data_IF_481280073297
#
_entry.id   IF_481280073297
#
_cell.length_a   1.000
_cell.length_b   1.000
_cell.length_c   1.000
_cell.angle_alpha   90.00
_cell.angle_beta   90.00
_cell.angle_gamma   90.00
#
_symmetry.space_group_name_H-M   'P 1'
#
loop_
_entity.id
_entity.type
_entity.pdbx_description
1 polymer ?
#
# COMPACT_ATOMS: atom_id res chain seq x y z
N UNK A 1 -28.46 22.54 -24.83
CA UNK A 1 -27.49 22.14 -23.99
C UNK A 1 -28.18 21.56 -22.66
N UNK A 2 -29.04 20.50 -22.29
CA UNK A 2 -29.52 20.45 -21.63
C UNK A 2 -30.23 18.82 -21.12
N UNK A 3 -29.39 17.83 -22.75
CA UNK A 3 -29.59 16.60 -22.29
C UNK A 3 -28.86 15.21 -21.93
N UNK A 4 -27.42 15.49 -21.67
CA UNK A 4 -26.56 15.10 -21.33
C UNK A 4 -26.46 15.01 -19.70
N UNK A 5 -26.74 16.12 -19.40
CA UNK A 5 -27.20 16.06 -17.46
C UNK A 5 -27.70 15.30 -16.86
N UNK A 6 -28.97 14.60 -17.81
CA UNK A 6 -29.97 13.31 -17.26
C UNK A 6 -29.22 12.32 -17.20
N UNK A 7 -28.12 11.90 -18.18
CA UNK A 7 -27.87 10.54 -18.23
C UNK A 7 -26.99 9.50 -17.52
N UNK A 8 -26.14 10.65 -16.56
CA UNK A 8 -25.14 10.86 -15.59
C UNK A 8 -25.98 10.51 -14.16
N UNK A 9 -27.18 11.38 -13.87
CA UNK A 9 -28.30 10.99 -12.91
C UNK A 9 -28.62 9.67 -12.92
N UNK A 10 -28.85 8.93 -14.00
CA UNK A 10 -29.95 7.89 -13.67
C UNK A 10 -28.85 6.59 -13.52
N UNK A 11 -27.45 6.72 -13.83
CA UNK A 11 -26.53 5.86 -13.68
C UNK A 11 -26.16 5.49 -12.08
N UNK A 12 -26.62 6.49 -10.97
CA UNK A 12 -26.70 6.53 -9.61
C UNK A 12 -27.49 6.41 -8.75
N UNK A 13 -28.72 5.83 -9.45
CA UNK A 13 -30.13 5.37 -8.58
C UNK A 13 -30.64 3.65 -8.70
N UNK A 14 -29.17 3.09 -9.34
CA UNK A 14 -29.27 1.56 -9.23
C UNK A 14 -28.75 0.88 -7.89
N UNK A 15 -28.37 1.59 -6.67
CA UNK A 15 -27.65 1.18 -5.50
C UNK A 15 -28.52 0.58 -5.11
N UNK A 16 -28.28 -1.26 -5.23
CA UNK A 16 -29.70 -2.20 -4.92
C UNK A 16 -29.12 -1.95 -3.08
N UNK A 17 -30.18 -1.31 -1.90
CA UNK A 17 -30.61 -0.98 -0.77
C UNK A 17 -30.21 -2.55 -0.15
N UNK A 18 -29.04 -3.02 -0.02
CA UNK A 18 -29.01 -4.36 0.98
C UNK A 18 -28.36 -3.62 2.34
N UNK A 19 -29.72 -3.65 3.14
CA UNK A 19 -29.33 -3.39 4.54
C UNK A 19 -28.48 -3.85 4.53
N UNK A 20 -26.64 -3.18 5.01
CA UNK A 20 -25.60 -3.63 5.84
C UNK A 20 -25.89 -3.57 7.23
N UNK A 21 -26.73 -4.17 8.09
CA UNK A 21 -27.03 -4.43 9.26
C UNK A 21 -26.14 -5.61 9.74
N UNK A 22 -24.92 -5.67 9.62
CA UNK A 22 -23.81 -6.37 10.19
C UNK A 22 -22.54 -5.40 10.21
N UNK A 23 -22.35 -4.54 11.04
CA UNK A 23 -20.70 -4.27 11.56
C UNK A 23 -19.97 -5.38 11.94
N UNK A 24 -19.38 -6.06 11.16
CA UNK A 24 -18.12 -7.09 11.56
C UNK A 24 -17.22 -6.34 12.66
N UNK A 25 -17.13 -6.76 14.12
CA UNK A 25 -16.26 -6.46 14.68
C UNK A 25 -14.73 -6.51 14.43
N UNK A 26 -13.74 -5.62 14.98
CA UNK A 26 -12.56 -5.83 14.02
C UNK A 26 -11.87 -7.34 14.17
N UNK A 27 -12.26 -7.85 13.06
CA UNK A 27 -11.64 -9.77 12.85
C UNK A 27 -10.09 -9.76 13.00
N UNK A 28 -9.39 -10.29 14.03
CA UNK A 28 -8.58 -10.93 14.05
C UNK A 28 -8.00 -11.22 12.47
N UNK A 29 -6.63 -11.22 11.82
CA UNK A 29 -6.31 -11.24 10.97
C UNK A 29 -6.78 -12.92 10.40
N UNK A 30 -7.24 -13.20 9.55
CA UNK A 30 -8.23 -14.55 9.31
C UNK A 30 -6.70 -15.29 8.99
N UNK A 31 -5.91 -16.05 9.57
CA UNK A 31 -4.90 -16.93 9.91
C UNK A 31 -5.24 -18.29 8.06
N UNK A 32 -6.48 -17.78 7.87
CA UNK A 32 -6.90 -18.99 6.58
C UNK A 32 -6.57 -18.53 5.25
N UNK A 33 -5.42 -17.42 4.94
CA UNK A 33 -4.87 -17.17 3.50
C UNK A 33 -3.66 -18.18 3.59
N UNK A 34 -4.30 -19.07 2.43
CA UNK A 34 -2.88 -19.91 1.86
C UNK A 34 -1.63 -19.72 2.29
N UNK A 35 -0.44 -19.84 2.82
CA UNK A 35 0.71 -19.41 2.75
C UNK A 35 1.25 -19.38 1.17
N UNK A 36 0.54 -19.83 0.86
CA UNK A 36 1.04 -19.94 -0.97
C UNK A 36 0.59 -19.40 -2.03
N UNK A 37 0.17 -18.63 -1.87
CA UNK A 37 -1.10 -17.58 -2.46
C UNK A 37 -0.37 -16.14 -2.30
N UNK A 38 -0.53 -15.21 -2.96
CA UNK A 38 -0.44 -14.13 -3.45
C UNK A 38 -1.36 -13.29 -2.90
N UNK A 39 -1.71 -12.75 -1.77
CA UNK A 39 -2.49 -12.12 -1.26
C UNK A 39 -3.07 -10.43 -1.96
N UNK A 40 -4.37 -10.26 -1.79
CA UNK A 40 -4.65 -9.33 -2.58
C UNK A 40 -4.58 -7.90 -1.29
N UNK A 41 -3.34 -7.96 -1.65
CA UNK A 41 -3.12 -7.02 -0.44
C UNK A 41 -2.13 -5.98 -0.69
N UNK A 42 -2.05 -4.22 -0.84
CA UNK A 42 -1.28 -3.41 -1.22
C UNK A 42 -0.20 -2.83 0.09
N UNK A 43 1.43 -2.48 -0.43
CA UNK A 43 1.91 -1.66 0.47
C UNK A 43 2.30 -0.69 -0.19
N UNK A 44 2.82 0.53 0.41
CA UNK A 44 3.22 1.97 0.03
C UNK A 44 4.29 1.69 1.69
N UNK A 45 5.28 2.59 1.10
CA UNK A 45 5.96 2.82 2.23
C UNK A 45 6.67 4.14 2.42
N UNK A 46 6.02 4.71 3.04
CA UNK A 46 6.32 6.64 3.01
C UNK A 46 6.74 6.87 4.73
N UNK A 47 8.42 7.18 4.72
CA UNK A 47 9.08 7.49 5.60
C UNK A 47 9.42 8.97 5.85
N UNK A 48 9.13 9.73 6.84
CA UNK A 48 8.99 11.14 7.55
C UNK A 48 9.92 10.87 8.33
N UNK A 49 11.15 12.29 7.34
CA UNK A 49 12.29 12.89 8.46
C UNK A 49 12.24 13.05 9.75
N UNK A 50 11.25 13.87 9.82
CA UNK A 50 10.88 13.56 11.77
C UNK A 50 9.73 13.29 11.76
N UNK A 51 9.68 12.59 12.86
CA UNK A 51 8.85 11.77 13.25
C UNK A 51 7.62 11.84 14.00
N UNK A 52 7.89 13.54 14.67
CA UNK A 52 6.45 14.56 14.64
C UNK A 52 6.06 15.30 13.14
N UNK A 53 6.62 15.17 12.20
CA UNK A 53 6.63 15.50 10.97
C UNK A 53 5.57 15.64 10.04
N UNK A 54 4.97 16.05 9.31
CA UNK A 54 4.05 15.90 8.29
C UNK A 54 4.31 15.12 7.09
N UNK A 55 3.37 13.91 6.68
CA UNK A 55 2.86 13.28 5.50
C UNK A 55 2.82 14.55 4.10
N UNK A 56 3.79 15.09 3.92
CA UNK A 56 3.58 15.86 2.66
C UNK A 56 3.35 15.10 1.11
N UNK A 57 2.03 15.05 1.13
CA UNK A 57 1.62 14.12 0.06
C UNK A 57 1.35 14.89 -1.31
N UNK A 58 1.82 14.89 -2.72
CA UNK A 58 1.48 15.30 -3.84
C UNK A 58 0.05 14.99 -4.23
N UNK A 59 -0.68 15.13 -5.18
CA UNK A 59 -1.84 14.76 -6.23
C UNK A 59 -1.46 13.52 -6.92
N UNK A 60 -0.16 13.52 -7.32
CA UNK A 60 0.35 12.03 -7.75
C UNK A 60 0.21 10.77 -7.13
N UNK A 61 0.98 11.24 -5.33
CA UNK A 61 0.87 10.06 -5.01
C UNK A 61 -1.18 9.79 -4.45
N UNK A 62 -1.32 10.65 -4.04
CA UNK A 62 -3.53 10.53 -4.14
C UNK A 62 -3.48 9.41 -5.48
N UNK A 63 -3.16 9.79 -6.43
CA UNK A 63 -3.47 9.19 -7.46
C UNK A 63 -3.32 8.04 -8.25
N UNK A 64 -1.52 7.82 -7.26
CA UNK A 64 -1.75 6.14 -7.43
C UNK A 64 -2.30 5.41 -6.69
N UNK A 65 -2.32 5.81 -4.74
CA UNK A 65 -2.81 4.88 -4.02
C UNK A 65 -4.64 4.45 -4.50
N UNK A 66 -4.68 5.76 -5.08
CA UNK A 66 -6.68 6.02 -5.88
C UNK A 66 -6.36 4.69 -7.13
N UNK A 67 -5.78 4.69 -7.93
CA UNK A 67 -5.23 3.59 -8.71
C UNK A 67 -5.24 2.30 -8.83
N UNK A 68 -4.46 2.40 -7.56
CA UNK A 68 -4.45 0.47 -7.12
C UNK A 68 -5.59 0.90 -6.09
N UNK A 69 -6.21 1.15 -5.87
CA UNK A 69 -7.25 1.08 -4.99
C UNK A 69 -8.46 0.69 -6.22
N UNK A 70 -8.71 1.01 -7.00
CA UNK A 70 -9.63 1.26 -8.20
C UNK A 70 -9.36 -0.36 -8.80
N UNK A 71 -8.33 -0.08 -8.86
CA UNK A 71 -8.01 -1.03 -10.50
C UNK A 71 -7.93 -2.57 -9.32
N UNK A 72 -7.18 -2.90 -8.83
CA UNK A 72 -6.81 -4.08 -8.16
C UNK A 72 -7.46 -4.38 -6.67
N UNK A 73 -8.62 -3.26 -6.28
CA UNK A 73 -9.72 -3.66 -5.02
C UNK A 73 -8.80 -4.24 -3.84
N UNK A 74 -7.84 -3.87 -3.60
CA UNK A 74 -7.40 -4.66 -2.38
C UNK A 74 -7.96 -5.11 -1.64
N UNK A 75 -8.01 -5.71 -0.74
CA UNK A 75 -8.64 -6.25 1.01
C UNK A 75 -8.12 -4.96 1.66
N UNK A 76 -7.09 -4.70 1.74
CA UNK A 76 -5.92 -3.64 2.63
C UNK A 76 -5.13 -3.01 1.96
N UNK A 77 -4.84 -1.38 2.38
CA UNK A 77 -4.21 -0.47 2.12
C UNK A 77 -3.11 -0.56 3.29
N UNK A 78 -1.68 -0.99 3.20
CA UNK A 78 -1.06 -0.37 4.06
C UNK A 78 -0.26 1.16 3.71
N UNK A 79 0.36 1.58 4.64
CA UNK A 79 1.03 2.43 4.77
C UNK A 79 1.79 2.38 5.68
N UNK A 80 3.37 1.75 4.99
CA UNK A 80 3.99 1.40 5.77
C UNK A 80 5.28 3.09 6.81
N UNK A 81 5.42 2.98 7.60
CA UNK A 81 6.21 4.30 7.86
C UNK A 81 6.76 4.49 8.99
N UNK A 82 7.79 5.34 9.65
CA UNK A 82 8.32 5.24 11.16
C UNK A 82 7.71 6.13 12.14
N UNK A 83 7.27 7.07 11.57
CA UNK A 83 5.85 7.99 12.14
C UNK A 83 4.75 7.11 13.26
N UNK A 84 4.67 7.45 14.66
CA UNK A 84 3.30 6.42 15.43
C UNK A 84 2.35 6.52 14.55
N UNK A 85 1.10 5.67 14.59
CA UNK A 85 0.18 5.38 13.93
C UNK A 85 -0.83 6.06 14.50
N UNK A 86 -0.32 6.90 15.69
CA UNK A 86 -1.58 7.49 16.83
C UNK A 86 -0.34 8.79 17.16
N UNK A 87 0.98 9.32 16.19
CA UNK A 87 1.46 10.50 16.31
C UNK A 87 1.03 11.47 15.50
N UNK A 88 1.86 12.64 15.74
CA UNK A 88 0.58 13.76 15.56
C UNK A 88 1.21 14.24 14.12
N UNK A 89 1.86 13.73 13.40
CA UNK A 89 1.95 13.82 11.81
C UNK A 89 0.47 12.75 11.05
N UNK A 90 0.16 11.84 11.92
CA UNK A 90 -0.84 10.72 11.14
C UNK A 90 -2.36 12.15 11.68
N UNK A 91 -2.50 12.67 12.66
CA UNK A 91 -3.55 13.15 13.39
C UNK A 91 -3.65 14.00 12.34
N UNK A 92 -2.74 14.99 12.07
CA UNK A 92 -2.75 16.25 11.22
C UNK A 92 -3.14 16.14 9.60
N UNK A 93 -2.83 14.68 9.10
CA UNK A 93 -3.03 13.91 7.98
C UNK A 93 -4.73 14.12 8.16
N UNK A 94 -5.27 13.12 8.87
CA UNK A 94 -6.54 13.56 9.13
C UNK A 94 -7.60 14.41 9.25
N UNK A 95 -6.94 15.02 10.16
CA UNK A 95 -7.64 16.76 10.33
C UNK A 95 -7.57 17.65 8.96
N UNK A 96 -6.14 17.49 8.00
CA UNK A 96 -6.42 17.81 7.03
C UNK A 96 -5.64 18.97 6.89
N UNK A 97 -4.35 18.90 8.50
CA UNK A 97 -3.10 19.83 8.77
C UNK A 97 -1.93 19.72 8.05
N UNK A 98 -1.80 18.62 7.71
CA UNK A 98 -0.54 18.31 6.73
C UNK A 98 -1.35 18.69 5.04
N UNK A 99 -1.85 19.31 4.52
CA UNK A 99 -2.57 19.32 3.20
C UNK A 99 -3.46 18.08 2.55
N UNK A 100 -4.28 18.90 1.77
CA UNK A 100 -5.28 18.19 1.01
C UNK A 100 -5.37 16.63 0.79
N UNK A 101 -3.66 16.53 0.37
CA UNK A 101 -3.28 14.68 -0.51
C UNK A 101 -3.74 14.35 0.62
N UNK A 102 -2.59 14.43 1.98
CA UNK A 102 -2.79 13.88 3.30
C UNK A 102 -3.87 13.34 3.61
N UNK A 103 -5.02 14.62 3.59
CA UNK A 103 -6.17 14.87 4.24
C UNK A 103 -7.26 13.42 3.56
N UNK A 104 -6.96 13.71 1.85
CA UNK A 104 -7.82 12.26 1.36
C UNK A 104 -7.19 10.94 1.54
N UNK A 105 -5.53 10.68 1.34
CA UNK A 105 -5.03 9.66 1.34
C UNK A 105 -5.84 9.10 3.35
N UNK A 106 -6.01 10.25 3.82
CA UNK A 106 -6.31 9.35 5.46
C UNK A 106 -7.40 9.28 5.72
N UNK A 107 -8.36 9.65 4.64
CA UNK A 107 -9.72 9.50 5.32
C UNK A 107 -10.73 8.93 3.82
N UNK A 108 -10.38 9.10 2.71
CA UNK A 108 -11.30 8.59 1.89
C UNK A 108 -11.14 7.07 1.45
N UNK A 109 -9.89 5.96 2.38
CA UNK A 109 -9.74 4.88 1.57
C UNK A 109 -10.55 3.79 3.16
N UNK A 110 -11.46 3.24 3.36
CA UNK A 110 -12.08 2.59 4.34
C UNK A 110 -11.32 1.81 5.14
N UNK A 111 -10.06 0.93 3.81
CA UNK A 111 -9.43 -0.46 4.12
C UNK A 111 -8.22 0.33 4.22
N UNK A 112 -7.83 1.68 4.76
CA UNK A 112 -6.71 1.76 4.47
C UNK A 112 -5.70 2.04 5.47
N UNK A 113 -4.58 1.38 6.42
CA UNK A 113 -3.95 1.21 7.92
C UNK A 113 -2.58 1.72 7.79
N UNK A 114 -2.79 2.16 8.53
CA UNK A 114 -0.82 3.31 8.92
C UNK A 114 -0.28 2.20 9.75
N UNK A 115 0.99 1.57 9.90
CA UNK A 115 1.97 0.74 9.89
C UNK A 115 2.65 1.53 10.59
N UNK A 116 3.02 1.38 12.37
CA UNK A 116 4.69 1.85 12.38
C UNK A 116 5.51 0.77 12.41
N UNK A 117 6.65 1.31 11.33
CA UNK A 117 8.04 0.67 11.22
C UNK A 117 9.41 0.64 12.00
N UNK A 118 9.91 -0.14 12.67
CA UNK A 118 11.30 0.36 13.04
C UNK A 118 12.32 0.38 11.50
N UNK A 119 12.57 1.58 11.78
CA UNK A 119 13.62 1.67 10.55
C UNK A 119 15.08 1.04 10.60
N UNK A 120 16.23 0.30 10.17
CA UNK A 120 17.16 0.31 10.19
C UNK A 120 17.98 1.30 10.12
N UNK A 121 19.11 1.52 10.83
CA UNK A 121 20.29 2.50 10.70
C UNK A 121 21.27 2.03 10.07
N UNK A 122 21.52 0.24 10.44
CA UNK A 122 22.65 -0.62 9.76
C UNK A 122 22.07 -1.61 9.02
N UNK A 123 22.89 -2.00 7.68
CA UNK A 123 22.36 -3.25 7.76
C UNK A 123 22.89 -4.93 8.47
N UNK A 124 23.10 -6.06 7.91
CA UNK A 124 23.21 -6.76 8.63
C UNK A 124 24.67 -7.10 8.50
N UNK A 125 25.67 -6.31 7.47
CA UNK A 125 26.70 -6.39 7.81
C UNK A 125 27.64 -5.34 8.51
N UNK A 126 26.76 -4.54 8.89
CA UNK A 126 27.31 -3.31 9.99
C UNK A 126 27.35 -2.21 9.02
N UNK A 127 27.10 -1.88 7.74
CA UNK A 127 27.14 -0.21 7.16
C UNK A 127 25.93 0.42 7.41
N UNK A 128 26.39 1.49 7.15
CA UNK A 128 25.58 2.60 7.82
C UNK A 128 24.39 2.98 6.65
N UNK A 129 23.35 2.73 6.99
CA UNK A 129 22.10 3.03 6.25
C UNK A 129 21.90 4.56 6.14
N UNK A 130 22.83 5.50 5.57
CA UNK A 130 22.34 7.07 5.25
C UNK A 130 20.77 7.48 4.44
N UNK A 131 21.24 6.94 3.15
CA UNK A 131 19.85 7.19 2.48
C UNK A 131 18.16 7.01 2.67
N UNK A 132 17.53 7.71 2.70
CA UNK A 132 16.10 7.55 3.26
C UNK A 132 15.29 6.26 2.02
N UNK A 133 15.74 6.62 1.24
CA UNK A 133 15.22 5.45 -0.48
C UNK A 133 15.91 4.17 0.33
N UNK A 134 17.25 4.24 0.77
CA UNK A 134 17.83 2.53 1.18
C UNK A 134 16.83 2.03 1.93
N UNK A 135 16.83 2.79 3.01
CA UNK A 135 16.43 2.45 4.78
C UNK A 135 14.53 2.01 4.07
N UNK A 136 14.09 2.39 3.04
CA UNK A 136 12.62 2.32 2.46
C UNK A 136 12.73 0.26 1.72
N UNK A 137 14.05 0.81 1.11
CA UNK A 137 14.05 -0.53 0.79
C UNK A 137 13.98 -1.72 1.91
N UNK A 138 14.29 -1.77 2.86
CA UNK A 138 14.45 -2.79 4.41
C UNK A 138 12.66 -2.64 4.33
N UNK A 139 12.33 -1.48 4.62
CA UNK A 139 10.88 -1.34 4.91
C UNK A 139 9.76 -2.13 3.89
N UNK A 140 10.28 -2.37 2.85
CA UNK A 140 9.06 -2.63 1.94
C UNK A 140 9.45 -4.20 1.56
N UNK A 141 10.39 -4.57 1.74
CA UNK A 141 11.01 -6.41 2.18
C UNK A 141 10.40 -6.71 3.46
N UNK A 142 10.37 -6.72 4.57
CA UNK A 142 9.87 -6.79 5.47
C UNK A 142 8.35 -6.63 5.44
N UNK A 143 7.89 -5.86 4.91
CA UNK A 143 6.29 -5.72 4.42
C UNK A 143 5.78 -6.84 3.78
N UNK A 144 6.20 -7.07 2.82
CA UNK A 144 5.75 -7.88 2.23
C UNK A 144 6.11 -9.52 2.91
N UNK A 145 7.62 -10.05 3.28
CA UNK A 145 7.56 -10.79 3.90
C UNK A 145 6.95 -11.07 4.89
N UNK A 146 6.47 -10.52 5.83
CA UNK A 146 5.27 -10.52 6.84
C UNK A 146 3.85 -10.46 6.51
N UNK A 147 3.92 -9.53 5.47
CA UNK A 147 2.19 -10.22 5.27
C UNK A 147 1.85 -10.51 3.53
N UNK A 148 2.63 -10.97 2.68
CA UNK A 148 2.57 -10.89 1.70
C UNK A 148 1.46 -10.00 1.08
N UNK A 149 1.60 -9.79 -0.46
CA UNK A 149 0.81 -9.40 -1.28
C UNK A 149 1.90 -8.48 -2.58
N UNK A 150 1.45 -6.78 -2.64
CA UNK A 150 1.96 -6.05 -3.78
C UNK A 150 2.61 -4.99 -3.15
N UNK A 151 3.98 -4.58 -3.20
CA UNK A 151 4.92 -3.86 -3.15
C UNK A 151 4.55 -2.88 -4.09
N UNK A 152 4.47 -1.49 -4.36
CA UNK A 152 4.51 -0.12 -5.08
C UNK A 152 5.26 0.68 -4.60
N UNK A 153 5.99 1.39 -5.62
CA UNK A 153 7.23 2.84 -5.03
C UNK A 153 5.62 3.73 -5.55
N UNK A 154 6.04 5.06 -5.08
CA UNK A 154 5.26 6.54 -4.92
C UNK A 154 5.56 6.89 -6.37
N UNK A 155 6.53 6.16 -8.13
CA UNK A 155 6.12 6.84 -8.71
C UNK A 155 5.79 5.52 -10.01
N UNK A 156 4.96 4.69 -9.45
CA UNK A 156 4.55 4.17 -10.19
C UNK A 156 2.82 3.56 -10.34
N UNK A 157 2.02 3.74 -11.69
CA UNK A 157 0.22 4.10 -11.45
C UNK A 157 0.27 2.34 -11.56
N UNK A 158 -1.10 1.70 -11.08
CA UNK A 158 -2.17 0.77 -11.57
C UNK A 158 -2.70 1.26 -12.44
N UNK A 159 -2.70 0.84 -13.72
CA UNK A 159 -3.49 1.14 -15.09
C UNK A 159 -4.39 -0.11 -15.43
N UNK A 160 -4.74 -1.05 -14.47
CA UNK A 160 -5.09 -2.03 -14.83
C UNK A 160 -5.12 -3.18 -13.87
N UNK A 161 -6.63 -4.42 -13.89
CA UNK A 161 -6.27 -5.54 -12.93
C UNK A 161 -4.86 -6.46 -13.00
N UNK A 162 -3.86 -6.46 -12.19
CA UNK A 162 -3.07 -7.62 -11.82
C UNK A 162 -3.53 -8.72 -11.39
N UNK A 163 -4.71 -9.59 -11.69
CA UNK A 163 -5.22 -10.25 -10.77
C UNK A 163 -4.89 -12.06 -11.62
N UNK A 164 -4.70 -11.68 -12.96
CA UNK A 164 -4.35 -12.47 -13.81
C UNK A 164 -2.52 -13.19 -13.18
N UNK A 165 -2.03 -11.63 -13.26
CA UNK A 165 -0.80 -12.55 -12.48
C UNK A 165 -0.35 -12.85 -10.92
N UNK A 166 -1.37 -12.16 -10.35
CA UNK A 166 -1.42 -12.62 -9.01
C UNK A 166 -1.88 -14.11 -8.47
N UNK A 167 -3.22 -14.54 -9.58
CA UNK A 167 -3.26 -15.90 -9.27
C UNK A 167 -2.72 -16.49 -10.45
N UNK A 168 -1.84 -16.83 -10.72
CA UNK A 168 -1.20 -17.28 -12.00
C UNK A 168 -0.21 -18.44 -11.40
N UNK A 169 -0.22 -18.77 -10.04
CA UNK A 169 0.39 -20.32 -9.58
C UNK A 169 1.55 -19.83 -9.01
N UNK A 170 2.22 -18.55 -9.19
CA UNK A 170 3.70 -18.15 -8.92
C UNK A 170 3.50 -17.79 -7.34
N UNK A 171 4.39 -18.07 -6.79
CA UNK A 171 4.45 -17.51 -4.90
C UNK A 171 5.15 -16.35 -5.26
N UNK A 172 6.28 -15.62 -5.84
CA UNK A 172 6.34 -14.29 -6.21
C UNK A 172 6.53 -13.96 -7.35
N UNK A 173 6.45 -13.09 -8.00
CA UNK A 173 6.33 -12.29 -8.78
C UNK A 173 6.72 -10.91 -8.97
N UNK A 174 8.03 -10.33 -9.54
CA UNK A 174 8.91 -9.21 -9.83
C UNK A 174 8.90 -8.94 -11.41
N UNK A 175 9.52 -7.43 -11.52
CA UNK A 175 9.69 -6.87 -12.57
C UNK A 175 11.55 -7.24 -13.23
N UNK A 176 11.76 -7.41 -14.41
CA UNK A 176 12.79 -7.17 -14.71
C UNK A 176 13.42 -5.42 -14.83
N UNK A 177 14.12 -5.66 -14.63
CA UNK A 177 15.22 -4.06 -14.58
C UNK A 177 16.32 -4.20 -15.83
N UNK A 178 17.29 -3.12 -16.21
CA UNK A 178 18.45 -2.86 -17.12
C UNK A 178 19.43 -3.69 -16.68
N UNK A 179 20.00 -4.30 -17.54
CA UNK A 179 21.19 -5.52 -16.86
C UNK A 179 20.53 -6.87 -16.77
N UNK A 180 19.12 -7.42 -16.79
CA UNK A 180 18.48 -8.56 -16.36
C UNK A 180 17.90 -8.72 -14.76
N UNK A 181 18.67 -7.78 -13.81
CA UNK A 181 18.19 -7.60 -12.53
C UNK A 181 16.97 -7.77 -12.51
N UNK A 182 16.68 -8.31 -11.09
CA UNK A 182 15.09 -7.71 -10.57
C UNK A 182 14.83 -6.40 -10.25
N UNK A 183 13.39 -5.70 -10.51
CA UNK A 183 13.33 -4.20 -10.14
C UNK A 183 12.70 -4.78 -8.74
N UNK A 184 13.28 -3.86 -7.89
CA UNK A 184 12.86 -3.18 -6.33
C UNK A 184 11.26 -2.69 -6.50
N UNK A 185 11.49 -1.94 -6.96
CA UNK A 185 9.95 -0.64 -7.40
C UNK A 185 8.80 -1.53 -7.31
N UNK A 186 8.49 -2.51 -7.79
CA UNK A 186 7.39 -3.37 -7.50
C UNK A 186 7.45 -4.94 -7.87
N UNK A 187 6.92 -5.45 -6.94
CA UNK A 187 7.22 -7.09 -6.30
C UNK A 187 5.54 -7.25 -5.98
N UNK A 188 5.89 -8.49 -6.33
CA UNK A 188 4.31 -9.40 -5.31
C UNK A 188 5.12 -10.89 -4.95
N UNK A 189 4.29 -11.04 -3.77
CA UNK A 189 4.77 -12.09 -2.89
C UNK A 189 3.70 -12.93 -2.26
N UNK A 190 3.60 -13.86 -1.76
CA UNK A 190 3.33 -14.88 -1.08
C UNK A 190 4.29 -14.32 -0.39
N UNK A 191 3.41 -14.53 1.44
CA UNK A 191 4.03 -14.70 2.59
C UNK A 191 5.24 -15.48 3.17
N UNK A 192 6.30 -15.09 3.83
CA UNK A 192 7.40 -15.74 4.21
C UNK A 192 7.87 -16.84 2.30
N UNK A 193 7.48 -16.07 1.63
CA UNK A 193 8.50 -16.46 0.55
C UNK A 193 9.96 -16.89 0.23
N UNK A 194 10.45 -17.46 -0.55
CA UNK A 194 11.98 -17.61 -0.51
C UNK A 194 12.24 -16.98 -1.52
N UNK A 195 11.28 -16.05 -1.72
CA UNK A 195 12.33 -14.99 -2.76
C UNK A 195 12.61 -13.69 -1.54
N UNK A 196 11.55 -13.55 -0.65
CA UNK A 196 11.80 -11.99 -0.15
C UNK A 196 12.97 -12.47 1.05
N UNK A 197 13.83 -13.87 1.62
CA UNK A 197 14.36 -14.29 2.85
C UNK A 197 15.75 -13.22 2.11
N UNK A 198 16.27 -13.32 1.08
CA UNK A 198 17.66 -12.94 0.77
C UNK A 198 17.78 -11.67 0.53
N UNK A 199 16.57 -10.86 0.46
CA UNK A 199 16.47 -9.54 0.60
C UNK A 199 16.37 -8.93 2.19
N UNK A 200 16.34 -9.25 3.43
CA UNK A 200 15.91 -9.24 4.53
C UNK A 200 17.24 -8.75 5.00
N UNK A 201 18.43 -9.15 4.72
CA UNK A 201 19.76 -9.44 5.03
C UNK A 201 20.77 -8.28 4.82
#
# INVERSE_FOLDING_TARGET
MCLILLLVLHFRLSYDSRTFTDVPTPTTYDQTIPTDTIPNVVHFVYLVPDLDGDFVFQFSHFLLIYGAWYYWQPSIIYIHTNAGTNGMGVMRARKGQAGKWAHHIFTLFENLEIRTMKVPSHADNGEEIKVMEHKSDFVRVRAVDELGGIYIDYDVHALRDIRVIRDSGFKAIAGRQKGGQINSGTFISARKSKMTKPWLQ
#
